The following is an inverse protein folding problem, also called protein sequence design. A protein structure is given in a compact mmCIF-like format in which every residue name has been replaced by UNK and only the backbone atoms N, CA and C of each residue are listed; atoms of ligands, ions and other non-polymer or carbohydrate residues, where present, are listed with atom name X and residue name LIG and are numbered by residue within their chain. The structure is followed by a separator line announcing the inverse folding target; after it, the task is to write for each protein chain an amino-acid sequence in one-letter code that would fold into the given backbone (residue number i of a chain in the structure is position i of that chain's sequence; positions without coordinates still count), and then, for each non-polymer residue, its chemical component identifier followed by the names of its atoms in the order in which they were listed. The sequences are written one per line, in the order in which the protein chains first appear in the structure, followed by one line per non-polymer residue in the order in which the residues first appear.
data_IF_553692830379
#
_entry.id   IF_553692830379
#
_cell.length_a   1.000
_cell.length_b   1.000
_cell.length_c   1.000
_cell.angle_alpha   90.00
_cell.angle_beta   90.00
_cell.angle_gamma   90.00
#
_symmetry.space_group_name_H-M   'P 1'
#
loop_
_entity.id
_entity.type
_entity.pdbx_description
1 polymer ?
#
# COMPACT_ATOMS: atom_id res chain seq x y z
N UNK A 1 66.51 -20.90 37.29
CA UNK A 1 65.02 -20.21 37.54
C UNK A 1 64.49 -20.11 36.26
N UNK A 2 63.54 -20.16 35.54
CA UNK A 2 62.83 -19.86 34.48
C UNK A 2 61.71 -20.20 34.88
N UNK A 3 60.71 -18.73 34.59
CA UNK A 3 59.63 -18.31 34.72
C UNK A 3 58.93 -18.06 33.58
N UNK A 4 57.55 -18.80 33.09
CA UNK A 4 57.72 -18.56 32.11
C UNK A 4 56.01 -18.39 31.80
N UNK A 5 56.05 -16.75 31.62
CA UNK A 5 54.29 -16.33 31.54
C UNK A 5 53.84 -16.38 30.66
N UNK A 6 52.73 -17.00 31.00
CA UNK A 6 51.14 -17.32 29.88
C UNK A 6 50.51 -15.96 29.89
N UNK A 7 50.45 -15.41 28.69
CA UNK A 7 49.40 -14.52 28.42
C UNK A 7 48.31 -14.90 28.06
N UNK A 8 47.18 -14.71 28.76
CA UNK A 8 46.00 -15.40 28.63
C UNK A 8 45.69 -13.82 27.33
N UNK A 9 45.24 -14.29 25.96
CA UNK A 9 44.39 -13.21 25.05
C UNK A 9 43.13 -13.42 25.57
N UNK A 10 42.49 -12.69 25.66
CA UNK A 10 40.76 -12.32 26.21
C UNK A 10 40.46 -11.79 24.57
N UNK A 11 39.72 -13.26 23.85
CA UNK A 11 39.31 -12.88 22.58
C UNK A 11 37.27 -11.97 23.59
N UNK A 12 37.63 -10.45 23.37
CA UNK A 12 36.40 -9.40 22.98
C UNK A 12 35.69 -9.73 21.95
N UNK A 13 34.75 -10.89 22.49
CA UNK A 13 33.26 -10.68 21.92
C UNK A 13 32.49 -9.96 21.72
N UNK A 14 32.78 -9.05 20.58
CA UNK A 14 31.65 -7.77 20.18
C UNK A 14 30.77 -8.56 20.22
N UNK A 15 29.91 -8.00 21.09
CA UNK A 15 28.47 -8.68 21.17
C UNK A 15 28.01 -7.43 19.86
N UNK A 16 27.75 -8.54 18.78
CA UNK A 16 26.45 -7.65 17.81
C UNK A 16 25.15 -7.15 18.42
N UNK A 17 24.94 -6.26 18.48
CA UNK A 17 24.13 -5.52 19.14
C UNK A 17 22.96 -6.27 18.41
N UNK A 18 22.42 -6.65 18.71
CA UNK A 18 21.13 -7.69 18.06
C UNK A 18 20.24 -6.61 17.38
N UNK A 19 19.94 -6.60 16.29
CA UNK A 19 18.82 -5.54 15.86
C UNK A 19 17.31 -5.53 16.51
N UNK A 20 17.38 -4.34 17.40
CA UNK A 20 16.06 -4.96 18.18
C UNK A 20 14.88 -4.92 17.24
N UNK A 21 14.69 -6.26 16.91
CA UNK A 21 13.34 -6.54 15.99
C UNK A 21 11.97 -6.34 16.39
N UNK A 22 11.41 -5.67 16.04
CA UNK A 22 10.26 -5.05 16.37
C UNK A 22 9.17 -6.64 16.82
N UNK A 23 8.61 -6.06 18.01
CA UNK A 23 8.12 -7.26 18.28
C UNK A 23 6.42 -7.46 17.95
N UNK A 24 5.93 -6.39 17.53
CA UNK A 24 4.68 -5.55 16.97
C UNK A 24 5.13 -5.36 15.17
N UNK A 25 5.12 -4.24 14.56
CA UNK A 25 5.15 -4.21 13.17
C UNK A 25 6.13 -3.15 13.13
N UNK A 26 7.49 -3.54 12.21
CA UNK A 26 8.06 -2.44 11.67
C UNK A 26 7.37 -1.22 10.56
N UNK A 27 7.04 0.12 11.05
CA UNK A 27 6.19 0.43 9.71
C UNK A 27 7.78 1.96 9.39
N UNK A 28 7.60 1.40 8.15
CA UNK A 28 8.18 2.63 7.23
C UNK A 28 7.19 3.53 6.39
N UNK A 29 8.28 4.20 6.72
CA UNK A 29 7.35 5.69 6.29
C UNK A 29 7.80 6.51 4.97
N UNK A 30 7.87 6.67 4.25
CA UNK A 30 8.04 7.62 2.86
C UNK A 30 7.35 8.66 2.88
N UNK A 31 7.91 10.05 3.29
CA UNK A 31 7.03 11.64 2.89
C UNK A 31 7.12 11.98 1.51
N UNK A 32 6.33 12.68 1.12
CA UNK A 32 5.89 13.01 -0.19
C UNK A 32 6.74 14.32 -0.21
N UNK A 33 6.80 14.69 -1.33
CA UNK A 33 8.01 15.67 -2.25
C UNK A 33 7.61 17.30 -1.56
N UNK A 34 9.37 17.66 -1.08
CA UNK A 34 9.51 18.90 -0.39
C UNK A 34 9.12 19.15 1.53
N UNK A 35 8.43 17.62 1.63
CA UNK A 35 8.18 17.95 3.08
C UNK A 35 9.79 17.55 3.76
N UNK A 36 9.87 18.12 5.23
CA UNK A 36 10.87 17.95 6.25
C UNK A 36 11.35 16.38 6.04
N UNK A 37 12.64 16.20 6.21
CA UNK A 37 13.09 14.84 6.60
C UNK A 37 12.49 13.89 7.87
N UNK A 38 12.25 12.60 7.52
CA UNK A 38 11.16 12.78 8.86
C UNK A 38 9.89 11.51 7.86
N UNK A 39 8.77 11.54 8.69
CA UNK A 39 7.85 10.81 8.79
C UNK A 39 6.63 11.05 7.80
N UNK A 40 6.80 12.29 7.62
CA UNK A 40 5.77 13.46 6.76
C UNK A 40 4.40 13.34 7.06
N UNK A 41 2.86 14.06 6.34
CA UNK A 41 1.91 13.60 6.23
C UNK A 41 1.72 12.13 7.09
N UNK A 42 1.93 11.04 6.39
CA UNK A 42 1.60 9.87 7.22
C UNK A 42 2.07 9.31 8.45
N UNK A 43 3.12 10.84 9.15
CA UNK A 43 3.67 9.96 10.61
C UNK A 43 2.30 9.96 11.78
N UNK A 44 0.95 10.94 11.39
CA UNK A 44 0.11 10.63 12.45
C UNK A 44 -0.24 9.38 12.22
N UNK A 45 -0.26 8.66 10.90
CA UNK A 45 -1.07 7.66 10.76
C UNK A 45 -0.05 6.15 11.39
N UNK A 46 0.80 6.83 10.54
CA UNK A 46 2.19 5.60 11.41
C UNK A 46 1.89 5.69 12.85
N UNK A 47 1.72 7.08 13.61
CA UNK A 47 1.64 6.52 15.28
C UNK A 47 0.54 5.88 16.00
N UNK A 48 -0.17 6.12 15.51
CA UNK A 48 -1.58 5.43 15.56
C UNK A 48 -1.78 4.03 15.41
N UNK A 49 -1.57 3.46 14.25
CA UNK A 49 -0.60 2.08 14.18
C UNK A 49 0.01 1.36 15.26
N UNK A 50 1.11 1.94 15.07
CA UNK A 50 1.71 1.71 16.17
C UNK A 50 1.58 2.22 17.97
N UNK A 51 0.63 2.65 18.00
CA UNK A 51 -0.07 2.64 19.69
C UNK A 51 -0.98 1.63 19.57
N UNK A 52 -1.57 1.17 18.81
CA UNK A 52 -2.81 0.06 18.25
C UNK A 52 -1.95 -1.42 17.99
N UNK A 53 -0.62 -1.21 17.81
CA UNK A 53 -0.08 -2.43 17.65
C UNK A 53 0.84 -2.42 18.90
N UNK A 54 0.94 -3.36 19.60
CA UNK A 54 2.11 -2.87 20.90
C UNK A 54 3.15 -3.54 20.58
N UNK A 55 4.33 -2.88 20.87
CA UNK A 55 5.90 -2.92 20.42
C UNK A 55 5.97 -2.64 19.31
N UNK A 56 5.76 -2.17 18.08
CA UNK A 56 6.19 -1.69 17.11
C UNK A 56 6.68 -0.36 16.54
N UNK A 57 7.72 -0.11 15.57
CA UNK A 57 8.43 0.59 15.72
C UNK A 57 8.42 1.32 14.07
N UNK A 58 8.92 2.55 14.26
CA UNK A 58 8.30 3.94 13.32
C UNK A 58 9.38 3.86 12.36
N UNK A 59 9.66 4.03 11.39
CA UNK A 59 10.96 4.45 10.70
C UNK A 59 10.86 5.22 9.34
N UNK A 60 11.80 6.26 9.40
CA UNK A 60 11.65 7.12 7.82
C UNK A 60 12.25 6.49 6.77
N UNK A 61 11.99 5.97 5.48
CA UNK A 61 12.71 6.50 4.56
C UNK A 61 13.52 7.53 4.20
N UNK A 62 14.98 7.71 4.65
CA UNK A 62 15.63 8.28 4.36
C UNK A 62 16.10 8.83 2.86
N UNK A 63 15.57 9.83 2.07
CA UNK A 63 16.05 10.12 0.30
C UNK A 63 15.32 11.31 0.53
N UNK A 64 15.99 11.95 -1.05
CA UNK A 64 15.81 13.36 -1.19
C UNK A 64 14.01 14.03 -1.21
N UNK A 65 13.09 13.68 -1.16
CA UNK A 65 11.94 13.59 -1.43
C UNK A 65 11.83 15.33 -2.15
N UNK A 66 12.30 14.93 -3.72
CA UNK A 66 12.75 16.49 -3.48
C UNK A 66 11.82 16.45 -5.65
N UNK A 67 11.69 17.99 -6.14
CA UNK A 67 11.47 18.14 -6.88
C UNK A 67 12.00 18.87 -7.97
N UNK A 68 13.18 19.24 -7.73
CA UNK A 68 14.36 19.72 -8.61
C UNK A 68 15.82 19.96 -8.33
N UNK A 69 15.87 19.40 -6.96
CA UNK A 69 17.58 19.36 -6.25
C UNK A 69 17.30 18.21 -5.43
N UNK A 70 18.02 17.20 -6.02
CA UNK A 70 17.92 16.63 -7.08
C UNK A 70 16.70 16.83 -7.64
N UNK A 71 16.87 16.66 -9.05
CA UNK A 71 15.55 16.44 -10.00
C UNK A 71 14.70 15.27 -9.30
N UNK A 72 13.23 15.56 -10.12
CA UNK A 72 11.94 14.61 -9.40
C UNK A 72 12.62 13.03 -9.63
N UNK A 73 12.73 12.36 -10.89
CA UNK A 73 13.25 11.47 -11.38
C UNK A 73 14.51 10.88 -10.54
N UNK A 74 15.55 11.12 -10.29
CA UNK A 74 16.69 11.26 -9.63
C UNK A 74 16.16 10.91 -7.89
N UNK A 75 15.53 11.54 -7.90
CA UNK A 75 14.72 12.02 -5.96
C UNK A 75 13.76 10.19 -5.59
N UNK A 76 13.51 10.03 -6.74
CA UNK A 76 12.57 8.89 -6.90
C UNK A 76 12.90 7.66 -6.78
N UNK A 77 14.29 7.31 -7.81
CA UNK A 77 14.91 6.40 -8.16
C UNK A 77 15.74 5.96 -6.83
N UNK A 78 16.42 7.05 -6.27
CA UNK A 78 16.95 6.86 -4.83
C UNK A 78 16.28 6.67 -3.62
N UNK A 79 15.02 7.01 -3.51
CA UNK A 79 14.07 6.91 -2.52
C UNK A 79 13.41 5.29 -2.75
N UNK A 80 13.42 4.89 -3.84
CA UNK A 80 12.72 3.51 -3.95
C UNK A 80 14.43 2.59 -4.15
N UNK A 81 15.50 3.03 -4.72
CA UNK A 81 17.02 2.40 -3.95
C UNK A 81 16.58 1.85 -2.42
N UNK A 82 16.29 2.66 -1.40
CA UNK A 82 16.56 3.19 -0.01
C UNK A 82 15.06 2.70 0.46
N UNK A 83 13.94 2.31 -0.40
CA UNK A 83 12.59 1.81 0.00
C UNK A 83 13.36 0.18 -0.23
N UNK A 84 13.90 -0.15 -0.83
CA UNK A 84 14.72 -1.71 -1.37
C UNK A 84 15.90 -2.20 -0.24
N UNK A 85 16.35 -1.54 -0.07
CA UNK A 85 17.45 -1.58 1.02
C UNK A 85 17.07 -1.65 2.44
N UNK A 86 16.07 -0.81 2.90
CA UNK A 86 15.51 -1.30 4.10
C UNK A 86 14.50 -2.01 4.17
N UNK A 87 13.94 -2.55 3.35
CA UNK A 87 13.02 -3.65 3.77
C UNK A 87 14.06 -4.69 3.66
N UNK A 88 14.81 -5.01 2.67
CA UNK A 88 15.90 -6.40 2.75
C UNK A 88 16.77 -6.54 3.68
N UNK A 89 17.81 -5.57 4.35
CA UNK A 89 17.69 -5.25 5.67
C UNK A 89 17.43 -5.87 6.66
N UNK A 90 16.05 -5.01 6.59
CA UNK A 90 15.32 -5.43 8.11
C UNK A 90 15.01 -7.35 7.99
N UNK A 91 14.55 -7.54 6.79
CA UNK A 91 14.28 -9.22 6.28
C UNK A 91 15.10 -9.83 7.02
N UNK A 92 16.46 -9.60 6.70
CA UNK A 92 17.93 -10.01 7.00
C UNK A 92 18.21 -10.05 8.48
N UNK A 93 17.83 -8.80 8.83
CA UNK A 93 18.49 -9.08 10.61
C UNK A 93 17.59 -9.34 11.35
N UNK A 94 15.92 -9.18 10.89
CA UNK A 94 14.90 -9.41 11.76
C UNK A 94 14.13 -10.60 10.67
N UNK A 95 14.38 -11.86 10.83
CA UNK A 95 13.98 -13.19 10.30
C UNK A 95 12.23 -13.27 10.50
N UNK A 96 11.25 -13.37 9.79
CA UNK A 96 9.80 -13.71 10.37
C UNK A 96 9.17 -12.39 11.50
N UNK A 97 10.15 -11.27 11.38
CA UNK A 97 9.22 -9.92 11.89
C UNK A 97 8.45 -9.68 10.92
N UNK A 98 7.62 -8.30 11.43
CA UNK A 98 6.68 -8.17 10.20
C UNK A 98 6.41 -6.72 9.85
N UNK A 99 6.74 -6.32 8.51
CA UNK A 99 7.11 -5.22 8.06
C UNK A 99 5.64 -4.27 7.56
N UNK A 100 5.18 -3.19 7.75
CA UNK A 100 4.06 -2.04 6.98
C UNK A 100 4.83 -1.07 6.47
N UNK A 101 4.52 -0.80 4.99
CA UNK A 101 4.75 0.54 4.59
C UNK A 101 3.64 2.00 4.34
N UNK A 102 3.80 2.43 4.79
CA UNK A 102 2.71 4.11 4.46
C UNK A 102 3.50 4.88 4.00
N UNK A 103 3.18 5.12 2.29
CA UNK A 103 3.01 6.45 1.63
C UNK A 103 2.51 7.72 1.24
N UNK A 104 3.47 8.69 0.76
CA UNK A 104 2.85 10.07 0.78
C UNK A 104 3.10 10.13 -0.78
N UNK A 105 2.30 10.58 -1.67
CA UNK A 105 2.73 11.35 -2.98
C UNK A 105 4.01 10.99 -3.64
N UNK A 106 5.30 11.15 -3.64
CA UNK A 106 6.72 10.63 -4.24
C UNK A 106 6.38 9.47 -3.51
N UNK A 107 6.69 9.46 -1.87
CA UNK A 107 6.82 8.24 -1.25
C UNK A 107 5.36 7.35 -1.45
N UNK A 108 4.67 7.18 -2.27
CA UNK A 108 3.87 6.23 -2.78
C UNK A 108 4.26 5.62 -3.82
N UNK A 109 5.06 6.46 -4.85
CA UNK A 109 5.60 5.89 -6.50
C UNK A 109 7.11 5.35 -5.66
N UNK A 110 7.86 5.75 -4.46
CA UNK A 110 9.04 5.04 -4.44
C UNK A 110 8.68 3.77 -3.65
N UNK A 111 7.68 3.90 -3.12
CA UNK A 111 7.32 1.99 -2.75
C UNK A 111 6.46 1.55 -3.67
N UNK A 112 6.02 1.75 -4.84
CA UNK A 112 5.22 0.80 -5.44
C UNK A 112 6.69 0.58 -6.51
N UNK A 113 6.93 1.13 -6.88
CA UNK A 113 8.85 1.09 -7.50
C UNK A 113 9.78 -0.13 -6.83
N UNK A 114 9.39 0.42 -5.71
CA UNK A 114 10.48 -0.76 -5.18
C UNK A 114 10.09 -2.12 -4.80
N UNK A 115 8.45 -2.25 -4.64
CA UNK A 115 8.08 -3.38 -4.07
C UNK A 115 7.72 -4.41 -5.94
N UNK A 116 7.44 -3.43 -6.67
CA UNK A 116 6.52 -4.42 -7.88
C UNK A 116 7.85 -4.10 -9.14
N UNK A 117 9.41 -3.55 -9.20
CA UNK A 117 10.13 -3.74 -9.55
C UNK A 117 10.01 -1.79 -10.48
N UNK A 118 11.14 -1.62 -10.99
CA UNK A 118 11.37 -0.42 -12.10
C UNK A 118 9.73 0.07 -12.71
N UNK A 119 9.56 1.35 -13.16
CA UNK A 119 8.30 1.54 -13.97
C UNK A 119 9.22 1.76 -15.72
N UNK A 120 10.67 1.91 -15.33
CA UNK A 120 11.02 2.12 -16.83
C UNK A 120 11.33 3.62 -16.70
N UNK A 121 11.79 3.86 -18.35
CA UNK A 121 12.45 4.91 -18.73
C UNK A 121 13.13 6.01 -17.87
N UNK A 122 12.31 7.00 -17.29
CA UNK A 122 13.08 7.89 -16.57
C UNK A 122 13.02 7.61 -15.02
N UNK A 123 12.19 6.76 -14.51
CA UNK A 123 12.36 5.99 -13.18
C UNK A 123 12.75 4.44 -13.08
N UNK A 124 13.59 4.40 -14.48
CA UNK A 124 14.71 2.92 -13.97
C UNK A 124 13.90 1.65 -14.12
N UNK A 125 14.68 0.48 -14.45
CA UNK A 125 14.17 -0.75 -14.65
C UNK A 125 14.69 -2.01 -13.46
N UNK A 126 15.20 -0.86 -12.18
CA UNK A 126 15.41 -1.65 -10.75
C UNK A 126 14.61 -2.69 -10.80
N UNK A 127 15.46 -3.74 -9.89
CA UNK A 127 14.69 -5.38 -9.62
C UNK A 127 13.42 -4.87 -8.24
N UNK A 128 12.58 -5.77 -8.57
CA UNK A 128 11.50 -5.67 -7.29
C UNK A 128 12.65 -6.26 -5.99
N UNK A 129 12.24 -5.59 -4.54
CA UNK A 129 12.08 -6.36 -3.92
C UNK A 129 11.76 -7.97 -3.61
N UNK A 130 12.93 -8.81 -3.47
CA UNK A 130 12.61 -10.19 -3.45
C UNK A 130 11.55 -11.09 -2.75
N UNK A 131 10.75 -11.85 -3.54
CA UNK A 131 9.42 -12.16 -2.86
C UNK A 131 9.79 -12.65 -1.33
N UNK A 132 10.87 -13.60 -1.10
CA UNK A 132 11.28 -13.87 0.09
C UNK A 132 11.06 -12.66 1.06
N UNK A 133 11.66 -11.53 0.79
CA UNK A 133 11.68 -10.27 1.99
C UNK A 133 10.30 -9.89 1.87
N UNK A 134 9.25 -9.90 0.73
CA UNK A 134 8.04 -9.08 0.95
C UNK A 134 7.12 -10.50 1.96
N UNK A 135 7.50 -11.61 2.09
CA UNK A 135 6.57 -12.55 2.47
C UNK A 135 6.63 -11.98 4.62
N UNK A 136 7.41 -10.63 4.55
CA UNK A 136 7.26 -10.26 6.13
C UNK A 136 6.46 -8.82 5.78
N UNK A 137 6.26 -8.64 4.91
CA UNK A 137 5.88 -6.41 4.45
C UNK A 137 4.15 -7.52 4.52
N UNK A 138 3.47 -6.87 5.96
CA UNK A 138 1.79 -7.25 5.51
C UNK A 138 1.13 -6.57 5.14
N UNK A 139 1.57 -5.21 4.70
CA UNK A 139 0.89 -4.10 4.09
C UNK A 139 1.63 -3.07 3.46
N UNK A 140 0.93 -2.02 2.84
CA UNK A 140 1.91 -1.40 1.75
C UNK A 140 0.42 -0.36 1.10
N UNK A 141 0.43 0.61 2.17
CA UNK A 141 -0.61 1.88 2.24
C UNK A 141 -0.39 3.07 1.57
N UNK A 142 -0.67 3.21 0.60
CA UNK A 142 -0.19 4.53 -0.04
C UNK A 142 -1.28 5.43 -0.49
N UNK A 143 -1.23 6.64 -0.72
CA UNK A 143 -1.94 7.82 -0.54
C UNK A 143 -1.27 8.97 -2.16
N UNK A 144 -1.92 9.32 -2.81
CA UNK A 144 -1.69 10.21 -3.85
C UNK A 144 -0.35 9.34 -4.99
N UNK A 145 -0.29 8.35 -4.99
CA UNK A 145 0.57 7.66 -5.88
C UNK A 145 0.79 8.59 -7.15
N UNK A 146 1.43 9.57 -7.93
CA UNK A 146 1.84 9.57 -9.28
C UNK A 146 1.74 8.47 -9.80
N UNK A 147 2.21 7.55 -9.72
CA UNK A 147 2.22 6.43 -10.44
C UNK A 147 1.10 5.34 -10.92
N UNK A 148 0.32 5.87 -10.30
CA UNK A 148 -1.58 5.69 -9.83
C UNK A 148 -1.70 4.51 -11.08
N UNK A 149 -2.36 3.73 -11.27
CA UNK A 149 -3.33 2.67 -12.79
C UNK A 149 -4.33 2.82 -11.63
N UNK A 150 -5.74 3.07 -12.69
CA UNK A 150 -6.87 3.06 -11.89
C UNK A 150 -7.46 1.92 -12.01
N UNK A 151 -6.79 1.01 -12.98
CA UNK A 151 -7.66 -0.27 -13.16
C UNK A 151 -6.54 -1.50 -12.17
N UNK A 152 -5.78 -1.05 -11.41
CA UNK A 152 -4.98 -1.66 -10.96
C UNK A 152 -5.74 -2.24 -9.70
N UNK A 153 -6.01 -3.73 -9.09
CA UNK A 153 -6.79 -4.29 -8.51
C UNK A 153 -7.02 -3.61 -6.59
N UNK A 154 -5.83 -3.18 -6.29
CA UNK A 154 -5.35 -2.48 -4.90
C UNK A 154 -5.37 -0.90 -5.17
N UNK A 155 -6.18 -0.47 -6.78
CA UNK A 155 -6.88 0.96 -6.42
C UNK A 155 -7.85 1.33 -5.53
N UNK A 156 -7.98 2.47 -4.65
CA UNK A 156 -9.28 2.54 -3.90
C UNK A 156 -9.15 4.35 -4.04
N UNK A 157 -10.30 4.93 -3.85
CA UNK A 157 -10.68 6.44 -3.94
C UNK A 157 -11.27 6.18 -5.22
N UNK A 158 -11.79 7.56 -5.40
CA UNK A 158 -12.87 7.64 -6.91
C UNK A 158 -12.28 8.47 -7.79
N UNK A 159 -11.04 8.21 -7.81
CA UNK A 159 -10.15 8.25 -9.20
C UNK A 159 -10.74 7.10 -10.19
N UNK A 160 -11.21 8.09 -11.35
CA UNK A 160 -11.34 7.30 -12.65
C UNK A 160 -10.24 6.98 -13.72
N UNK A 161 -9.22 7.99 -13.62
CA UNK A 161 -7.92 8.56 -14.30
C UNK A 161 -6.67 8.26 -13.72
N UNK A 162 -5.55 8.10 -14.50
CA UNK A 162 -4.24 7.87 -14.22
C UNK A 162 -3.63 8.88 -13.48
N UNK A 163 -2.76 8.67 -12.94
CA UNK A 163 -1.63 9.30 -12.64
C UNK A 163 -0.61 10.00 -13.22
N UNK A 164 0.23 11.15 -13.16
CA UNK A 164 1.08 12.01 -14.35
C UNK A 164 2.29 10.77 -14.45
N UNK A 165 2.61 9.91 -13.87
CA UNK A 165 3.24 9.06 -14.22
C UNK A 165 2.69 7.39 -14.33
N UNK A 166 1.92 7.74 -14.59
CA UNK A 166 0.92 5.96 -14.81
C UNK A 166 2.39 4.57 -14.89
N UNK A 167 1.80 3.93 -14.12
CA UNK A 167 2.81 2.90 -14.28
C UNK A 167 1.84 1.58 -15.59
N UNK A 168 2.80 1.16 -16.37
CA UNK A 168 2.21 0.09 -17.53
C UNK A 168 2.22 -1.16 -16.38
N UNK A 169 1.55 -1.60 -15.88
CA UNK A 169 0.90 -3.24 -15.04
C UNK A 169 1.26 -3.08 -13.59
N UNK A 170 1.67 -4.19 -13.04
CA UNK A 170 1.67 -4.28 -11.74
C UNK A 170 2.86 -5.04 -11.80
N UNK A 171 3.73 -5.64 -12.80
CA UNK A 171 5.21 -6.31 -12.01
C UNK A 171 4.75 -7.49 -11.07
N UNK A 172 6.30 -7.48 -10.39
CA UNK A 172 6.00 -8.12 -9.11
C UNK A 172 5.08 -8.45 -7.94
N UNK A 173 4.08 -7.13 -8.24
CA UNK A 173 3.02 -6.94 -7.16
C UNK A 173 1.90 -8.06 -7.67
N UNK A 174 1.63 -8.26 -8.66
CA UNK A 174 0.67 -9.64 -9.02
C UNK A 174 0.69 -10.58 -8.05
N UNK A 175 1.63 -11.17 -7.77
CA UNK A 175 1.47 -12.15 -6.46
C UNK A 175 1.18 -11.91 -4.94
N UNK A 176 0.79 -10.22 -4.28
CA UNK A 176 0.57 -9.61 -3.35
C UNK A 176 -0.21 -8.80 -3.34
N UNK A 177 -1.04 -8.24 -4.52
CA UNK A 177 -1.61 -7.17 -4.63
C UNK A 177 -2.47 -7.12 -2.75
N UNK A 178 -3.31 -8.29 -2.76
CA UNK A 178 -3.79 -8.04 -1.67
C UNK A 178 -3.56 -7.37 -0.43
N UNK A 179 -1.89 -6.70 -0.04
CA UNK A 179 -0.95 -6.27 0.34
C UNK A 179 -1.01 -4.93 0.28
N UNK A 180 -1.54 -4.61 -1.24
CA UNK A 180 -1.51 -2.95 -1.31
C UNK A 180 -2.59 -2.28 -1.39
N UNK A 181 -2.89 -1.50 -0.76
CA UNK A 181 -3.76 -0.37 -1.29
C UNK A 181 -3.63 1.18 -1.83
N UNK A 182 -3.46 1.55 -2.74
CA UNK A 182 -3.58 2.86 -3.39
C UNK A 182 -4.68 3.90 -3.24
N UNK A 183 -4.64 4.68 -2.54
CA UNK A 183 -5.53 6.05 -2.76
C UNK A 183 -5.79 6.50 -3.90
N UNK A 184 -6.71 7.44 -4.15
CA UNK A 184 -6.41 8.42 -5.43
C UNK A 184 -7.76 8.61 -5.82
N UNK A 185 -8.33 10.62 -5.37
CA UNK A 185 -9.32 10.87 -5.65
C UNK A 185 -9.39 11.25 -6.90
N UNK A 186 -10.58 11.47 -7.96
CA UNK A 186 -10.98 12.49 -8.92
C UNK A 186 -10.47 14.00 -8.60
N UNK A 187 -9.78 14.44 -9.35
CA UNK A 187 -9.20 15.27 -9.34
C UNK A 187 -8.08 16.03 -8.97
N UNK A 188 -7.45 15.16 -8.25
CA UNK A 188 -6.06 15.29 -7.81
C UNK A 188 -4.70 15.25 -9.05
N UNK A 189 -3.94 16.40 -8.63
CA UNK A 189 -3.11 16.79 -9.96
C UNK A 189 -2.31 15.80 -10.15
N UNK A 190 -1.61 14.77 -9.02
CA UNK A 190 -0.68 14.12 -9.10
C UNK A 190 -0.83 12.98 -9.34
N UNK A 191 -2.32 12.21 -8.93
CA UNK A 191 -2.53 10.51 -9.21
C UNK A 191 -3.77 10.45 -10.37
N UNK A 192 -4.26 11.37 -10.42
CA UNK A 192 -5.38 11.31 -11.13
C UNK A 192 -5.56 12.40 -12.41
N UNK A 193 -4.15 12.81 -12.94
CA UNK A 193 -4.17 14.12 -13.70
C UNK A 193 -5.21 15.20 -13.25
N UNK A 194 -5.42 15.25 -12.89
CA UNK A 194 -6.77 16.69 -12.53
C UNK A 194 -6.18 17.84 -11.97
N UNK A 195 -6.68 18.82 -11.54
CA UNK A 195 -6.38 20.25 -11.73
C UNK A 195 -6.19 20.59 -9.90
N UNK A 196 -7.17 19.91 -9.24
CA UNK A 196 -6.61 20.45 -7.80
C UNK A 196 -5.96 20.01 -6.59
N UNK A 197 -4.96 20.87 -6.26
CA UNK A 197 -4.02 20.39 -5.29
C UNK A 197 -4.48 20.01 -3.64
N UNK A 198 -5.69 20.47 -3.58
CA UNK A 198 -6.68 20.84 -2.13
C UNK A 198 -7.00 19.03 -1.96
N UNK A 199 -7.64 18.25 -3.23
CA UNK A 199 -7.37 17.00 -3.32
C UNK A 199 -6.21 16.27 -2.89
N UNK A 200 -5.30 16.45 -3.29
CA UNK A 200 -4.21 15.74 -2.72
C UNK A 200 -3.65 15.38 -1.26
N UNK A 201 -4.40 16.78 -0.63
CA UNK A 201 -4.24 16.77 0.88
C UNK A 201 -5.07 16.44 1.77
N UNK A 202 -6.01 15.72 1.05
CA UNK A 202 -7.13 15.98 1.84
C UNK A 202 -7.58 14.00 1.92
N UNK A 203 -6.39 13.35 1.80
CA UNK A 203 -6.41 11.86 2.04
C UNK A 203 -6.81 11.25 3.57
N UNK A 204 -5.71 11.82 4.20
CA UNK A 204 -5.78 11.38 5.75
C UNK A 204 -7.17 11.96 6.67
N UNK A 205 -7.86 12.59 5.74
CA UNK A 205 -9.50 13.44 6.30
C UNK A 205 -10.34 12.38 5.70
N UNK A 206 -10.10 11.70 4.40
CA UNK A 206 -11.61 11.19 3.59
C UNK A 206 -10.98 9.24 4.42
N UNK A 207 -9.52 9.01 4.41
CA UNK A 207 -9.48 7.65 4.58
C UNK A 207 -8.79 7.21 5.65
N UNK A 208 -8.92 8.30 7.04
CA UNK A 208 -7.81 7.76 8.40
C UNK A 208 -7.84 6.36 8.77
N UNK A 209 -9.43 6.07 8.87
CA UNK A 209 -9.42 4.61 9.00
C UNK A 209 -9.62 3.59 8.59
N UNK A 210 -9.68 3.46 7.24
CA UNK A 210 -9.84 2.50 5.87
C UNK A 210 -8.61 2.31 6.50
N UNK A 211 -7.40 3.05 5.83
CA UNK A 211 -6.20 2.61 6.04
C UNK A 211 -5.72 2.35 6.90
N UNK A 212 -5.58 2.68 8.48
CA UNK A 212 -5.05 1.97 9.54
C UNK A 212 -5.92 0.67 9.43
N UNK A 213 -7.17 0.31 9.64
CA UNK A 213 -7.84 -1.22 9.66
C UNK A 213 -7.20 -1.60 8.38
N UNK A 214 -6.57 -1.14 6.88
CA UNK A 214 -5.84 -2.35 6.33
C UNK A 214 -4.57 -2.36 6.52
N UNK A 215 -3.64 -2.00 7.49
CA UNK A 215 -2.38 -2.23 7.98
C UNK A 215 -2.67 -3.39 9.05
N UNK A 216 -3.72 -3.11 9.95
CA UNK A 216 -3.82 -3.85 11.36
C UNK A 216 -4.61 -5.07 11.08
N UNK A 217 -5.23 -5.49 10.20
CA UNK A 217 -5.82 -6.09 9.45
C UNK A 217 -4.72 -7.26 8.33
N UNK A 218 -3.79 -6.65 7.83
CA UNK A 218 -2.71 -7.23 7.36
C UNK A 218 -1.80 -7.88 8.38
N UNK A 219 -1.51 -6.91 9.92
CA UNK A 219 -0.62 -7.71 10.60
C UNK A 219 -1.72 -8.77 11.53
N UNK A 220 -2.69 -9.02 11.81
CA UNK A 220 -3.53 -9.95 12.38
C UNK A 220 -3.63 -11.24 12.03
N UNK A 221 -3.35 -10.70 10.32
CA UNK A 221 -3.86 -11.94 9.37
C UNK A 221 -2.08 -12.74 9.49
N UNK A 222 -1.71 -11.97 9.68
CA UNK A 222 0.25 -12.53 9.68
C UNK A 222 0.55 -13.02 10.93
N UNK A 223 -0.44 -13.25 11.95
CA UNK A 223 -0.15 -14.25 13.62
C UNK A 223 -0.84 -14.89 12.98
N UNK A 224 -2.03 -15.15 12.95
CA UNK A 224 -3.55 -16.43 12.24
C UNK A 224 -2.67 -17.26 11.54
N UNK A 225 -1.53 -17.09 10.53
CA UNK A 225 -0.72 -17.87 10.02
C UNK A 225 0.10 -18.81 10.88
N UNK A 226 1.04 -18.33 12.45
CA UNK A 226 1.78 -18.50 13.05
C UNK A 226 1.10 -19.67 13.83
N UNK A 227 -0.49 -19.91 13.97
CA UNK A 227 -0.77 -20.56 14.83
C UNK A 227 -1.26 -21.56 14.70
N UNK A 228 -0.07 -22.12 13.20
CA UNK A 228 -0.37 -23.93 12.69
C UNK A 228 0.57 -24.77 13.37
N UNK A 229 0.71 -24.66 14.95
CA UNK A 229 1.90 -25.36 15.36
C UNK A 229 0.90 -25.87 16.69
N UNK A 230 0.98 -27.19 16.26
CA UNK A 230 0.80 -28.09 17.79
C UNK A 230 -1.08 -28.52 18.35
N UNK A 231 -1.60 -29.20 17.67
CA UNK A 231 -2.74 -29.64 17.98
C UNK A 231 -3.69 -30.58 16.75
N UNK A 232 -2.78 -31.97 17.22
CA UNK A 232 -3.11 -33.09 16.41
C UNK A 232 -4.63 -33.84 17.15
N UNK A 233 -5.77 -33.38 16.51
CA UNK A 233 -6.64 -34.21 17.25
C UNK A 233 -7.22 -34.68 15.73
N UNK A 234 -7.73 -35.70 15.76
CA UNK A 234 -8.15 -36.60 14.32
C UNK A 234 -9.83 -36.51 15.61
N UNK A 235 -10.89 -36.00 14.59
CA UNK A 235 -12.44 -36.57 14.46
C UNK A 235 -12.68 -36.51 12.91
N UNK A 236 -12.61 -37.47 12.66
CA UNK A 236 -13.11 -38.46 11.11
C UNK A 236 -14.73 -38.00 11.58
N UNK A 237 -15.37 -37.62 10.53
CA UNK A 237 -16.82 -37.57 10.25
C UNK A 237 -17.06 -37.99 8.69
N UNK A 238 -17.16 -39.78 8.61
CA UNK A 238 -18.18 -40.27 7.53
C UNK A 238 -19.25 -39.64 6.92
N UNK A 239 -19.47 -39.48 5.57
CA UNK A 239 -20.17 -39.35 4.75
C UNK A 239 -20.42 -40.38 4.02
N UNK A 240 -21.58 -41.17 4.29
CA UNK A 240 -22.47 -41.83 3.96
C UNK A 240 -23.11 -42.20 2.81
N UNK A 241 -23.00 -42.59 1.61
CA UNK A 241 -23.30 -42.73 0.36
C UNK A 241 -25.05 -43.68 0.30
N UNK A 242 -25.89 -43.08 -0.37
CA UNK A 242 -26.72 -43.97 -0.91
C UNK A 242 -27.51 -43.13 -2.55
N UNK A 243 -27.52 -44.31 -3.43
CA UNK A 243 -27.77 -44.47 -4.42
C UNK A 243 -29.42 -44.18 -4.67
N UNK A 244 -30.03 -43.95 -5.78
CA UNK A 244 -30.68 -44.19 -7.19
C UNK A 244 -31.27 -44.03 -7.50
N UNK A 245 -31.23 -43.89 -8.63
CA UNK A 245 -32.34 -42.95 -9.91
C UNK A 245 -33.58 -44.12 -10.39
N UNK A 246 -34.12 -43.79 -11.62
CA UNK A 246 -34.62 -43.04 -12.98
C UNK A 246 -36.35 -42.40 -13.14
N UNK A 247 -36.89 -42.24 -13.85
CA UNK A 247 -36.25 -42.27 -15.40
C UNK A 247 -37.33 -41.36 -16.47
N UNK A 248 -36.60 -41.37 -17.50
CA UNK A 248 -37.38 -40.72 -18.90
C UNK A 248 -38.28 -39.33 -19.08
N UNK A 249 -38.18 -38.57 -20.34
CA UNK A 249 -37.72 -38.93 -21.55
C UNK A 249 -38.29 -37.20 -22.01
N UNK A 250 -37.28 -36.76 -23.08
CA UNK A 250 -37.55 -37.08 -24.44
C UNK A 250 -37.10 -35.74 -25.63
N UNK A 251 -35.88 -36.16 -26.47
CA UNK A 251 -35.81 -35.37 -27.76
C UNK A 251 -36.39 -33.46 -27.31
N UNK A 252 -35.96 -32.40 -28.83
CA UNK A 252 -34.57 -32.92 -29.33
C UNK A 252 -34.19 -31.62 -30.21
N UNK A 253 -33.27 -31.24 -30.88
CA UNK A 253 -32.84 -30.93 -31.81
C UNK A 253 -32.99 -29.48 -32.22
N UNK A 254 -31.58 -28.41 -32.35
CA UNK A 254 -31.47 -27.87 -33.09
C UNK A 254 -31.86 -26.41 -33.85
N UNK A 255 -31.48 -25.17 -33.98
CA UNK A 255 -30.58 -24.23 -34.85
C UNK A 255 -31.32 -23.36 -34.82
N UNK A 256 -30.37 -22.22 -35.59
CA UNK A 256 -30.66 -20.89 -36.59
C UNK A 256 -30.84 -19.48 -35.62
N UNK A 257 -29.78 -18.97 -35.81
CA UNK A 257 -29.50 -16.66 -36.28
C UNK A 257 -29.68 -17.09 -38.00
N UNK A 258 -30.50 -15.75 -38.28
CA UNK A 258 -29.71 -14.17 -37.81
C UNK A 258 -31.25 -12.92 -38.16
N UNK A 259 -30.19 -11.87 -38.50
CA UNK A 259 -30.83 -10.70 -39.17
C UNK A 259 -31.97 -9.91 -38.60
N UNK A 260 -32.54 -8.42 -38.98
CA UNK A 260 -31.48 -7.07 -39.48
C UNK A 260 -32.33 -5.91 -38.75
N UNK A 261 -31.61 -4.67 -38.66
CA UNK A 261 -31.62 -3.25 -39.15
C UNK A 261 -32.30 -2.85 -37.92
N UNK A 262 -32.12 -1.45 -37.64
CA UNK A 262 -32.06 -0.10 -38.14
C UNK A 262 -32.16 0.82 -37.70
N UNK A 263 -31.24 1.82 -37.64
CA UNK A 263 -31.44 3.11 -37.18
C UNK A 263 -32.61 4.08 -37.01
N UNK A 264 -32.81 5.14 -36.33
CA UNK A 264 -32.46 6.65 -36.53
C UNK A 264 -32.28 7.32 -35.52
N UNK A 265 -31.57 8.71 -35.84
CA UNK A 265 -31.62 9.63 -35.48
C UNK A 265 -32.34 10.56 -35.83
N UNK A 266 -32.64 11.78 -35.60
CA UNK A 266 -32.23 12.84 -34.38
C UNK A 266 -33.49 13.70 -33.69
N UNK A 267 -33.62 14.40 -32.60
CA UNK A 267 -34.12 16.05 -32.61
C UNK A 267 -33.70 16.49 -30.98
N UNK A 268 -33.41 17.98 -31.16
CA UNK A 268 -33.19 18.24 -29.72
C UNK A 268 -34.73 19.26 -28.80
N UNK A 269 -33.70 19.70 -27.66
CA UNK A 269 -34.87 20.71 -27.03
C UNK A 269 -34.96 21.44 -26.04
N UNK A 270 -34.53 22.27 -25.73
CA UNK A 270 -35.08 22.90 -24.30
C UNK A 270 -34.60 22.97 -22.63
N UNK A 271 -33.37 23.10 -21.89
CA UNK A 271 -33.52 24.70 -21.22
C UNK A 271 -34.61 24.62 -19.92
N UNK A 272 -33.81 24.51 -19.14
CA UNK A 272 -33.79 25.84 -18.19
C UNK A 272 -34.46 24.90 -16.66
N UNK A 273 -33.89 25.47 -16.01
CA UNK A 273 -34.32 26.23 -14.23
C UNK A 273 -34.99 25.61 -12.69
N UNK A 274 -33.81 25.21 -12.01
CA UNK A 274 -34.29 26.06 -11.15
C UNK A 274 -34.39 25.52 -9.73
N UNK A 275 -33.87 25.64 -8.29
CA UNK A 275 -34.38 25.57 -7.44
C UNK A 275 -35.37 24.82 -6.43
N UNK A 276 -35.26 24.38 -5.11
CA UNK A 276 -34.48 24.61 -4.03
C UNK A 276 -35.40 23.54 -2.65
N UNK A 277 -34.23 22.80 -1.90
CA UNK A 277 -34.48 21.98 -0.82
C UNK A 277 -33.51 22.10 0.33
N UNK A 278 -33.80 22.89 0.70
CA UNK A 278 -32.65 22.93 2.05
C UNK A 278 -33.30 21.47 2.89
N UNK A 279 -32.36 21.04 3.43
CA UNK A 279 -32.55 20.27 5.00
C UNK A 279 -31.34 20.45 6.08
N UNK A 280 -31.19 20.53 7.09
CA UNK A 280 -30.32 20.89 8.33
C UNK A 280 -30.10 19.66 8.64
N UNK A 281 -28.62 19.71 8.95
CA UNK A 281 -28.25 18.20 9.95
C UNK A 281 -26.63 18.83 10.31
N UNK A 282 -27.07 18.75 11.59
CA UNK A 282 -25.80 18.51 12.89
C UNK A 282 -24.02 18.89 12.70
N UNK A 283 -24.03 19.91 13.10
CA UNK A 283 -22.80 20.70 13.32
C UNK A 283 -21.89 19.42 14.61
N UNK A 284 -20.47 18.09 13.87
CA UNK A 284 -20.10 17.66 14.83
C UNK A 284 -18.85 18.53 14.33
N UNK A 285 -18.14 19.45 16.03
CA UNK A 285 -17.17 20.29 15.59
C UNK A 285 -15.89 19.49 15.61
N UNK A 286 -14.85 19.36 14.59
CA UNK A 286 -13.81 19.07 14.65
C UNK A 286 -12.69 20.03 15.16
N UNK A 287 -11.84 19.55 16.43
CA UNK A 287 -10.69 20.70 16.78
C UNK A 287 -9.58 21.45 15.68
N UNK A 288 -9.87 22.89 15.25
CA UNK A 288 -9.02 23.07 14.82
C UNK A 288 -7.65 23.23 14.41
N UNK A 289 -6.91 22.12 14.97
CA UNK A 289 -5.78 22.15 15.02
C UNK A 289 -5.09 21.21 14.11
N UNK A 290 -5.71 20.49 13.06
CA UNK A 290 -5.73 20.11 11.48
C UNK A 290 -5.67 20.71 10.64
N UNK A 291 -5.97 22.19 10.20
CA UNK A 291 -6.29 22.55 9.30
C UNK A 291 -5.35 23.40 8.91
N UNK A 292 -4.31 23.75 9.70
CA UNK A 292 -3.29 24.89 9.65
C UNK A 292 -2.10 24.55 9.03
N UNK A 293 -2.01 23.16 8.62
CA UNK A 293 -0.58 22.72 7.70
C UNK A 293 -0.82 22.07 5.91
N UNK A 294 -2.30 22.41 5.69
CA UNK A 294 -2.51 22.14 4.42
C UNK A 294 -2.22 23.74 3.58
N UNK A 295 -1.90 24.61 4.56
CA UNK A 295 -1.74 25.88 3.23
C UNK A 295 -0.28 26.48 3.46
N UNK A 296 0.63 25.89 4.05
CA UNK A 296 2.40 26.85 3.99
C UNK A 296 3.18 26.26 3.00
N UNK A 297 2.82 25.65 2.31
CA UNK A 297 3.26 24.78 1.26
C UNK A 297 2.75 25.37 -0.15
N UNK A 298 2.75 26.38 -0.73
CA UNK A 298 2.03 27.42 -2.15
C UNK A 298 3.32 26.38 -3.40
#
# INVERSE_FOLDING_TARGET
MRTAILSAAALLAGSAVAAECSQGLHILVGRGTGEPAGLGETGALAKNISDAVSGSSIVAIDYPATFSKPNYDVSEREGSKAVYDQVTKYHKDCPGHKMAYLGWSQGAQIAVNAFCGGQGGIFGDDAPIPADAVKDVVAIAIFGDPSFNHTSPYAKGTSTADGLFVRNGIGACASFTNKIVSYCDTGDVYCSAGKNKSVHGLYLVNYPKQMMNFVIDGYNKSKGNNTGGSGNNTTATTMTTTTASPTSSGSGNSNTSPTSGTSPTPSAGGQQNAAAGVSTGLMYAVPAALVAAAQMLL
#
